data_IF_986030240092
#
_entry.id   IF_986030240092
#
_cell.length_a   1.000
_cell.length_b   1.000
_cell.length_c   1.000
_cell.angle_alpha   90.00
_cell.angle_beta   90.00
_cell.angle_gamma   90.00
#
_symmetry.space_group_name_H-M   'P 1'
#
loop_
_entity.id
_entity.type
_entity.pdbx_description
1 polymer ?
#
# COMPACT_ATOMS: atom_id res chain seq x y z
N UNK A 1 54.71 -27.46 -11.01
CA UNK A 1 53.54 -27.23 -10.43
C UNK A 1 52.90 -26.53 -10.50
N UNK A 2 51.73 -26.49 -11.80
CA UNK A 2 50.80 -24.70 -12.09
C UNK A 2 49.53 -25.19 -11.27
N UNK A 3 49.35 -24.03 -10.09
CA UNK A 3 48.50 -23.82 -9.25
C UNK A 3 47.52 -23.28 -10.54
N UNK A 4 46.09 -24.00 -10.56
CA UNK A 4 45.00 -23.68 -10.89
C UNK A 4 44.14 -23.16 -9.90
N UNK A 5 44.22 -21.46 -9.96
CA UNK A 5 43.44 -20.85 -9.54
C UNK A 5 42.43 -20.84 -9.51
N UNK A 6 41.07 -21.43 -9.04
CA UNK A 6 39.75 -21.84 -8.87
C UNK A 6 39.13 -20.47 -8.70
N UNK A 7 38.89 -19.57 -9.62
CA UNK A 7 38.14 -18.36 -9.43
C UNK A 7 36.68 -18.71 -9.27
N UNK A 8 36.78 -19.19 -7.80
CA UNK A 8 34.89 -18.87 -7.68
C UNK A 8 34.52 -17.27 -7.70
N UNK A 9 33.59 -17.28 -8.38
CA UNK A 9 32.58 -16.29 -8.83
C UNK A 9 31.42 -16.15 -8.09
N UNK A 10 31.70 -16.09 -6.78
CA UNK A 10 30.41 -16.02 -6.36
C UNK A 10 29.38 -14.97 -6.74
N UNK A 11 28.08 -15.18 -7.54
CA UNK A 11 27.43 -14.76 -7.76
C UNK A 11 26.79 -14.57 -6.56
N UNK A 12 26.67 -13.42 -6.14
CA UNK A 12 25.48 -12.79 -5.34
C UNK A 12 24.34 -12.89 -5.83
N UNK A 13 23.64 -13.50 -5.91
CA UNK A 13 21.94 -13.53 -6.55
C UNK A 13 21.57 -12.71 -4.98
N UNK A 14 21.40 -11.34 -4.95
CA UNK A 14 21.01 -10.58 -4.38
C UNK A 14 18.98 -10.37 -4.94
N UNK A 15 18.81 -11.44 -4.71
CA UNK A 15 17.14 -11.75 -4.01
C UNK A 15 16.80 -10.29 -3.39
N UNK A 16 16.73 -8.53 -4.22
CA UNK A 16 16.29 -7.99 -3.74
C UNK A 16 15.00 -8.02 -3.51
N UNK A 17 14.10 -8.21 -3.37
CA UNK A 17 12.52 -8.16 -3.21
C UNK A 17 12.70 -6.73 -3.16
N UNK A 18 12.42 -6.24 -4.59
CA UNK A 18 11.74 -4.81 -4.15
C UNK A 18 10.82 -4.50 -3.58
N UNK A 19 10.72 -3.84 -2.51
CA UNK A 19 9.47 -3.41 -2.07
C UNK A 19 8.33 -2.15 -2.65
N UNK A 20 7.07 -3.10 -2.94
CA UNK A 20 6.21 -2.41 -3.58
C UNK A 20 6.35 -1.13 -3.51
N UNK A 21 6.10 -0.87 -2.41
CA UNK A 21 5.83 0.82 -1.91
C UNK A 21 7.05 1.68 -2.47
N UNK A 22 8.14 0.82 -2.35
CA UNK A 22 9.53 1.96 -2.65
C UNK A 22 9.45 2.02 -4.50
N UNK A 23 9.53 0.75 -4.86
CA UNK A 23 8.97 0.78 -6.85
C UNK A 23 7.88 2.06 -6.77
N UNK A 24 6.75 1.95 -6.20
CA UNK A 24 5.63 2.82 -6.61
C UNK A 24 5.98 4.01 -5.88
N UNK A 25 6.74 4.39 -4.68
CA UNK A 25 7.20 5.71 -5.08
C UNK A 25 8.41 6.36 -5.96
N UNK A 26 8.79 5.57 -6.19
CA UNK A 26 10.01 6.10 -7.11
C UNK A 26 9.74 6.13 -8.47
N UNK A 27 8.39 5.58 -8.99
CA UNK A 27 7.12 5.51 -10.35
C UNK A 27 6.75 6.88 -9.99
N UNK A 28 6.40 7.36 -9.02
CA UNK A 28 5.48 8.93 -8.95
C UNK A 28 6.55 9.95 -8.86
N UNK A 29 8.06 9.51 -8.89
CA UNK A 29 8.65 10.41 -8.39
C UNK A 29 8.75 11.04 -6.96
N UNK A 30 8.28 10.38 -5.73
CA UNK A 30 7.65 10.54 -4.14
C UNK A 30 9.11 10.65 -3.32
N UNK A 31 8.26 10.72 -2.68
CA UNK A 31 9.90 10.86 -1.32
C UNK A 31 9.17 9.67 -0.10
N UNK A 32 9.66 8.53 0.06
CA UNK A 32 10.18 7.18 1.19
C UNK A 32 10.39 8.11 2.37
N UNK A 33 8.97 7.72 3.03
CA UNK A 33 9.69 8.25 4.61
C UNK A 33 9.37 7.20 5.56
N UNK A 34 10.38 6.87 6.58
CA UNK A 34 10.54 5.93 7.44
C UNK A 34 9.33 5.48 8.57
N UNK A 35 8.82 6.56 9.16
CA UNK A 35 7.46 7.21 9.47
C UNK A 35 7.04 8.32 9.06
N UNK A 36 5.59 8.66 9.32
CA UNK A 36 4.60 9.57 8.61
C UNK A 36 3.84 10.26 9.94
N UNK A 37 4.25 11.89 9.81
CA UNK A 37 3.35 12.44 10.84
C UNK A 37 1.68 12.60 10.27
N UNK A 38 0.38 12.06 10.46
CA UNK A 38 -0.70 12.66 9.95
C UNK A 38 -0.81 14.25 9.95
N UNK A 39 -1.34 14.94 8.87
CA UNK A 39 -1.26 16.41 8.54
C UNK A 39 -2.91 16.81 9.67
N UNK A 40 -3.26 15.85 9.72
CA UNK A 40 -4.84 16.43 10.77
C UNK A 40 -4.28 16.59 11.97
N UNK A 41 -4.37 15.29 12.51
CA UNK A 41 -4.22 14.57 13.61
C UNK A 41 -3.05 14.47 14.36
N UNK A 42 -2.11 15.36 13.56
CA UNK A 42 -0.33 14.62 14.44
C UNK A 42 0.18 13.22 15.06
N UNK A 43 -0.71 12.19 14.58
CA UNK A 43 -0.39 11.08 15.25
C UNK A 43 0.60 10.76 14.14
N UNK A 44 1.74 9.93 15.51
CA UNK A 44 2.66 9.60 14.63
C UNK A 44 2.59 7.82 14.03
N UNK A 45 2.53 7.86 12.57
CA UNK A 45 2.10 6.91 12.23
C UNK A 45 3.96 5.81 11.80
N UNK A 46 4.30 4.81 12.92
CA UNK A 46 5.44 4.15 12.74
C UNK A 46 5.33 2.89 11.39
N UNK A 47 5.08 3.69 10.39
CA UNK A 47 5.06 2.87 8.69
C UNK A 47 5.60 3.47 7.88
N UNK A 48 6.11 2.83 7.00
CA UNK A 48 6.80 3.26 5.52
C UNK A 48 5.48 3.70 5.14
N UNK A 49 6.03 5.42 4.09
CA UNK A 49 5.03 6.14 3.69
C UNK A 49 5.69 6.43 2.27
N UNK A 50 4.97 6.47 1.12
CA UNK A 50 5.51 7.16 0.12
C UNK A 50 3.97 9.00 0.05
N UNK A 51 5.16 9.64 -0.48
CA UNK A 51 4.43 10.73 -0.18
C UNK A 51 5.07 11.44 -1.62
N UNK A 52 3.93 11.52 -2.56
CA UNK A 52 4.20 12.45 -3.95
C UNK A 52 2.93 13.60 -4.13
N UNK A 53 3.19 14.16 -5.21
CA UNK A 53 1.94 14.79 -5.91
C UNK A 53 1.71 14.13 -7.03
N UNK A 54 0.36 14.62 -7.41
CA UNK A 54 -0.55 13.22 -8.36
C UNK A 54 -0.40 14.33 -9.42
N UNK A 55 -1.53 14.06 -10.49
CA UNK A 55 -1.26 15.11 -11.50
C UNK A 55 -2.04 16.58 -11.31
N UNK A 56 -2.62 16.85 -10.42
CA UNK A 56 -3.08 18.01 -9.96
C UNK A 56 -2.16 18.83 -9.41
N UNK A 57 -0.94 18.49 -8.71
CA UNK A 57 -0.41 19.14 -8.49
C UNK A 57 -0.67 19.11 -6.53
N UNK A 58 -1.56 18.30 -6.26
CA UNK A 58 -1.80 18.12 -4.96
C UNK A 58 -1.11 16.89 -4.23
N UNK A 59 -1.08 17.34 -3.00
CA UNK A 59 0.04 16.04 -2.04
C UNK A 59 -0.83 15.19 -2.02
N UNK A 60 -0.29 13.81 -2.07
CA UNK A 60 -0.96 12.52 -1.56
C UNK A 60 0.14 11.67 -0.83
N UNK A 61 0.00 10.97 -0.11
CA UNK A 61 0.30 9.78 0.49
C UNK A 61 -0.33 8.12 0.74
N UNK A 62 0.60 7.13 0.82
CA UNK A 62 0.43 6.19 0.92
C UNK A 62 1.28 5.42 1.66
N UNK A 63 0.59 4.11 1.94
CA UNK A 63 1.48 2.80 2.66
C UNK A 63 1.16 1.28 2.10
N UNK A 64 1.03 1.18 0.96
CA UNK A 64 0.61 0.03 0.11
C UNK A 64 -0.14 -0.72 1.40
N UNK A 65 0.29 -2.28 1.05
CA UNK A 65 -0.55 -3.06 2.17
C UNK A 65 0.37 -3.35 3.76
N UNK A 66 0.21 -2.59 4.28
CA UNK A 66 0.56 -2.38 5.92
C UNK A 66 0.16 -3.55 6.43
N UNK A 67 -0.47 -4.42 5.90
CA UNK A 67 -1.70 -5.73 6.68
C UNK A 67 -1.32 -7.25 6.04
N UNK A 68 -1.31 -8.17 6.82
CA UNK A 68 -0.95 -9.36 6.15
C UNK A 68 -2.09 -9.67 5.10
N UNK A 69 -0.99 -9.85 4.04
CA UNK A 69 -2.37 -10.31 2.54
C UNK A 69 -2.10 -11.74 2.37
N UNK A 70 -1.48 -12.55 3.10
CA UNK A 70 -1.58 -14.48 3.08
C UNK A 70 -0.81 -14.63 1.75
N UNK A 71 0.32 -13.44 1.44
CA UNK A 71 1.36 -13.75 0.13
C UNK A 71 0.31 -13.55 -1.34
N UNK A 72 -0.30 -12.78 -1.02
CA UNK A 72 -0.80 -11.88 -1.64
C UNK A 72 -0.61 -10.33 -2.37
N UNK A 73 0.76 -9.89 -1.59
CA UNK A 73 0.95 -8.47 -1.79
C UNK A 73 0.98 -7.75 -3.23
N UNK A 74 1.64 -8.68 -4.16
CA UNK A 74 1.71 -7.92 -5.71
C UNK A 74 0.46 -7.73 -6.00
N UNK A 75 -0.21 -8.89 -6.01
CA UNK A 75 -1.96 -9.17 -6.14
C UNK A 75 -2.79 -7.66 -5.69
N UNK A 76 -2.45 -7.50 -4.34
CA UNK A 76 -3.35 -6.94 -3.66
C UNK A 76 -2.93 -5.25 -3.17
N UNK A 77 -1.96 -4.90 -3.95
CA UNK A 77 -1.17 -3.68 -3.52
C UNK A 77 -1.98 -2.55 -4.61
N UNK A 78 -2.00 -2.39 -5.71
CA UNK A 78 -3.52 -1.58 -6.24
C UNK A 78 -4.56 -1.18 -5.63
N UNK A 79 -5.08 -2.04 -4.63
CA UNK A 79 -5.98 -1.95 -4.18
C UNK A 79 -6.13 -1.46 -2.57
N UNK A 80 -4.78 -1.54 -2.40
CA UNK A 80 -4.11 -1.28 -0.99
C UNK A 80 -3.91 0.56 -1.07
N UNK A 81 -3.62 0.29 -2.23
CA UNK A 81 -2.48 2.52 -2.37
C UNK A 81 -4.26 2.85 -2.81
N UNK A 82 -5.31 2.51 -3.50
CA UNK A 82 -6.18 2.90 -3.90
C UNK A 82 -7.24 3.19 -2.31
N UNK A 83 -7.35 2.14 -1.22
CA UNK A 83 -7.39 2.24 -0.44
C UNK A 83 -6.84 3.29 0.52
N UNK A 84 -5.98 3.35 0.92
CA UNK A 84 -5.03 4.67 1.66
C UNK A 84 -5.29 5.96 0.76
N UNK A 85 -5.71 6.15 -0.49
CA UNK A 85 -6.00 7.48 -0.91
C UNK A 85 -7.36 7.93 -0.86
N UNK A 86 -8.71 6.70 -0.59
CA UNK A 86 -9.57 6.99 -0.07
C UNK A 86 -9.63 7.33 1.09
N UNK A 87 -8.76 6.58 2.25
CA UNK A 87 -9.33 6.77 3.15
C UNK A 87 -8.33 7.59 4.51
N UNK A 88 -7.08 8.64 3.49
CA UNK A 88 -7.23 9.49 3.84
C UNK A 88 -7.50 10.79 3.50
N UNK A 89 -8.34 10.94 2.18
CA UNK A 89 -8.80 11.89 1.90
C UNK A 89 -10.27 12.17 1.24
N UNK A 90 -11.05 11.18 1.05
CA UNK A 90 -12.49 11.35 1.15
C UNK A 90 -13.42 11.92 2.10
N UNK A 91 -12.44 11.38 3.37
CA UNK A 91 -13.06 12.26 4.59
C UNK A 91 -13.38 13.16 4.42
N UNK A 92 -12.67 14.32 4.42
CA UNK A 92 -12.27 16.20 3.60
C UNK A 92 -13.01 15.85 2.48
N UNK A 93 -12.76 15.43 1.28
CA UNK A 93 -12.86 15.73 0.19
C UNK A 93 -15.00 15.79 0.04
N UNK A 94 -15.04 14.21 -0.23
CA UNK A 94 -16.74 13.95 -0.03
C UNK A 94 -17.28 14.01 0.65
N UNK A 95 -16.76 13.40 2.63
CA UNK A 95 -17.54 13.23 3.34
C UNK A 95 -17.88 11.72 3.70
N UNK A 96 -16.93 10.83 2.99
CA UNK A 96 -17.29 9.41 2.50
C UNK A 96 -16.40 8.90 4.26
N UNK A 97 -17.24 8.02 4.94
CA UNK A 97 -16.44 7.46 6.17
C UNK A 97 -16.10 5.83 5.60
N UNK A 98 -14.51 5.83 6.94
CA UNK A 98 -13.78 4.53 6.89
C UNK A 98 -14.39 3.39 6.47
N UNK A 99 -15.87 3.04 6.67
CA UNK A 99 -17.10 1.94 6.17
C UNK A 99 -16.75 2.34 4.44
N UNK A 100 -16.93 2.83 3.64
CA UNK A 100 -16.83 3.10 2.45
C UNK A 100 -15.91 2.86 2.31
N UNK A 101 -14.34 3.22 2.34
CA UNK A 101 -13.08 2.81 1.96
C UNK A 101 -13.09 1.28 2.12
N UNK A 102 -13.38 1.21 2.97
CA UNK A 102 -12.91 -0.67 3.65
C UNK A 102 -13.59 -1.31 2.55
N UNK A 103 -15.23 -1.06 2.29
CA UNK A 103 -15.87 -1.68 1.50
C UNK A 103 -15.16 -1.60 -0.17
N UNK A 104 -15.04 -0.72 -0.16
CA UNK A 104 -14.89 -0.51 -1.78
C UNK A 104 -13.36 -1.21 -1.97
N UNK A 105 -12.28 -1.68 -0.81
CA UNK A 105 -11.10 -2.44 -1.19
C UNK A 105 -11.55 -3.62 -0.71
N UNK A 106 -12.42 -4.55 -0.17
CA UNK A 106 -12.81 -5.57 0.11
C UNK A 106 -13.53 -6.05 -1.72
N UNK A 107 -14.43 -5.12 -2.04
CA UNK A 107 -14.80 -5.51 -3.54
C UNK A 107 -14.13 -5.59 -4.23
N UNK A 108 -12.90 -4.54 -4.54
CA UNK A 108 -11.63 -5.19 -5.40
C UNK A 108 -10.47 -5.69 -5.27
N UNK A 109 -10.25 -6.01 -3.92
CA UNK A 109 -9.83 -7.49 -3.93
C UNK A 109 -10.17 -8.63 -3.85
N UNK A 110 -11.45 -8.78 -4.14
CA UNK A 110 -12.75 -10.02 -4.67
C UNK A 110 -12.37 -9.81 -5.91
N UNK A 111 -12.64 -9.24 -6.94
CA UNK A 111 -12.75 -8.84 -8.17
C UNK A 111 -10.85 -9.38 -8.79
N UNK A 112 -10.14 -8.47 -7.93
CA UNK A 112 -8.87 -9.02 -8.26
C UNK A 112 -8.48 -10.65 -7.93
N UNK A 113 -9.04 -11.05 -7.11
CA UNK A 113 -9.02 -12.47 -6.62
C UNK A 113 -10.23 -13.48 -7.68
N UNK A 114 -11.33 -12.89 -8.30
CA UNK A 114 -11.60 -14.08 -9.28
C UNK A 114 -11.10 -13.75 -10.47
N UNK A 115 -10.88 -12.46 -10.86
CA UNK A 115 -9.43 -12.22 -12.42
C UNK A 115 -8.31 -12.94 -12.36
N UNK A 116 -7.26 -12.90 -11.14
CA UNK A 116 -5.79 -13.11 -11.25
C UNK A 116 -5.69 -14.08 -10.61
N UNK A 117 -6.43 -14.41 -9.59
CA UNK A 117 -5.42 -15.47 -8.32
C UNK A 117 -5.62 -17.03 -8.64
N UNK A 118 -4.51 -17.54 -8.90
CA UNK A 118 -4.37 -19.17 -8.76
C UNK A 118 -5.12 -19.88 -7.80
N UNK A 119 -5.68 -19.52 -7.08
CA UNK A 119 -6.18 -19.93 -5.98
C UNK A 119 -6.84 -19.05 -5.33
N UNK A 120 -8.52 -19.41 -6.28
CA UNK A 120 -9.39 -18.05 -5.77
C UNK A 120 -10.09 -17.88 -4.39
N UNK A 121 -10.16 -19.09 -3.98
CA UNK A 121 -10.77 -19.51 -1.99
C UNK A 121 -9.89 -18.74 -1.38
N UNK A 122 -8.79 -18.94 -1.36
CA UNK A 122 -7.37 -18.51 -0.82
C UNK A 122 -7.21 -17.00 -0.56
N UNK A 123 -7.25 -16.29 -1.85
CA UNK A 123 -7.21 -14.95 -2.26
C UNK A 123 -8.08 -14.53 -1.61
N UNK A 124 -9.80 -14.94 -2.01
CA UNK A 124 -10.59 -14.24 -1.10
C UNK A 124 -10.87 -14.05 0.39
N UNK A 125 -10.38 -15.34 0.90
CA UNK A 125 -10.09 -15.06 2.56
C UNK A 125 -9.12 -14.93 3.26
N UNK A 126 -8.30 -14.33 2.51
CA UNK A 126 -7.41 -13.07 3.08
C UNK A 126 -7.57 -11.43 2.22
N UNK A 127 -8.26 -11.15 1.47
CA UNK A 127 -9.39 -10.59 1.34
C UNK A 127 -10.08 -9.90 2.26
N UNK A 128 -11.19 -10.87 2.58
CA UNK A 128 -11.86 -10.99 3.91
C UNK A 128 -11.29 -10.55 4.95
N UNK A 129 -10.24 -11.13 5.15
CA UNK A 129 -9.16 -11.06 6.18
C UNK A 129 -9.02 -9.14 6.66
N UNK A 130 -8.37 -9.20 5.58
CA UNK A 130 -7.69 -7.78 5.51
C UNK A 130 -8.97 -6.55 5.82
N UNK A 131 -10.45 -6.71 5.22
CA UNK A 131 -11.51 -5.97 5.47
C UNK A 131 -11.53 -6.03 7.34
N UNK A 132 -12.02 -7.10 7.63
CA UNK A 132 -11.76 -7.03 8.72
C UNK A 132 -11.42 -6.40 10.50
N UNK A 133 -9.58 -6.57 9.41
CA UNK A 133 -8.48 -6.25 9.83
C UNK A 133 -8.92 -4.67 10.20
N UNK A 134 -8.68 -4.20 9.26
CA UNK A 134 -9.23 -2.61 9.22
C UNK A 134 -10.50 -2.03 9.72
N UNK A 135 -11.16 -2.85 9.79
CA UNK A 135 -12.54 -2.24 10.76
C UNK A 135 -12.35 -2.21 12.63
N UNK A 136 -11.16 -2.88 12.68
CA UNK A 136 -10.67 -3.04 13.78
C UNK A 136 -9.30 -1.69 14.91
N UNK A 137 -8.98 -2.10 13.68
CA UNK A 137 -7.25 -1.23 13.81
C UNK A 137 -7.07 -0.10 12.92
N UNK A 138 -8.02 0.19 11.70
CA UNK A 138 -7.33 1.49 10.99
C UNK A 138 -7.51 2.50 11.37
N UNK A 139 -8.47 2.95 12.60
CA UNK A 139 -9.28 3.65 12.90
C UNK A 139 -8.62 5.42 13.17
N UNK A 140 -6.87 4.67 13.92
CA UNK A 140 -6.36 6.29 14.31
C UNK A 140 -5.73 7.00 13.37
N UNK A 141 -5.46 5.89 11.70
CA UNK A 141 -4.70 6.65 10.49
C UNK A 141 -6.39 7.25 9.57
N UNK A 142 -7.13 7.32 10.10
CA UNK A 142 -8.64 7.33 9.28
C UNK A 142 -8.37 9.10 8.95
N UNK A 143 -8.94 9.82 7.98
CA UNK A 143 -8.56 11.20 7.97
C UNK A 143 -7.32 11.88 8.41
N UNK A 144 -6.66 11.18 7.77
CA UNK A 144 -5.04 11.91 7.87
C UNK A 144 -5.02 13.03 6.97
N UNK A 145 -5.42 13.35 6.05
CA UNK A 145 -5.45 14.78 5.40
C UNK A 145 -6.44 15.86 5.93
N UNK A 146 -5.40 16.97 6.21
CA UNK A 146 -6.24 18.43 6.55
C UNK A 146 -6.27 19.26 5.55
N UNK A 147 -6.82 18.63 4.10
CA UNK A 147 -6.89 19.96 3.10
C UNK A 147 -8.11 19.41 2.03
N UNK A 148 -9.08 20.06 1.38
CA UNK A 148 -9.84 19.22 0.14
C UNK A 148 -8.65 19.15 -0.79
N UNK A 149 -8.57 17.95 -1.49
CA UNK A 149 -7.93 17.09 -2.67
C UNK A 149 -8.80 16.55 -3.16
N UNK A 150 -8.65 16.83 -4.71
CA UNK A 150 -8.51 15.94 -5.93
C UNK A 150 -7.73 15.20 -5.33
N UNK A 151 -8.13 13.91 -5.80
CA UNK A 151 -7.16 12.28 -5.48
C UNK A 151 -7.24 11.44 -6.34
N UNK A 152 -6.42 10.29 -6.95
CA UNK A 152 -6.49 9.43 -8.32
C UNK A 152 -6.98 8.21 -7.67
N UNK A 153 -8.37 8.12 -7.86
CA UNK A 153 -9.06 6.78 -7.47
C UNK A 153 -8.92 5.81 -8.24
#
# INVERSE_FOLDING_TARGET
MRFLIVTICVLFLQSSHADLLDDFCDNKNGKLFTWYQCPKSKLPLRIKTCEYHNSYGELEFVNGCSGPTGGHDKLFFPACVQHDLCYHHEPATNGKGQKYCDVRMLNQLLKICDEKAQNIIRCQKWARFMYRSLRVIGKPAFHCANYYGRYED
#
